data_IF_329561963066
#
_entry.id   IF_329561963066
#
_cell.length_a   1.000
_cell.length_b   1.000
_cell.length_c   1.000
_cell.angle_alpha   90.00
_cell.angle_beta   90.00
_cell.angle_gamma   90.00
#
_symmetry.space_group_name_H-M   'P 1'
#
loop_
_entity.id
_entity.type
_entity.pdbx_description
1 polymer ?
#
# COMPACT_ATOMS: atom_id res chain seq x y z
N UNK A 1 -43.79 -64.24 -49.83
CA UNK A 1 -42.21 -64.07 -50.61
C UNK A 1 -41.47 -63.28 -49.47
N UNK A 2 -40.24 -63.37 -49.64
CA UNK A 2 -38.92 -63.17 -48.63
C UNK A 2 -38.20 -62.06 -48.84
N UNK A 3 -38.29 -60.67 -48.34
CA UNK A 3 -36.94 -59.20 -48.98
C UNK A 3 -35.85 -59.48 -47.71
N UNK A 4 -35.22 -59.73 -48.08
CA UNK A 4 -33.86 -59.53 -47.47
C UNK A 4 -33.85 -58.06 -46.93
N UNK A 5 -33.16 -57.89 -45.87
CA UNK A 5 -32.40 -56.62 -45.32
C UNK A 5 -30.79 -56.45 -45.23
N UNK A 6 -30.59 -56.44 -45.95
CA UNK A 6 -28.81 -55.93 -46.17
C UNK A 6 -28.70 -54.62 -44.90
N UNK A 7 -27.79 -55.05 -43.83
CA UNK A 7 -27.04 -54.15 -42.87
C UNK A 7 -25.71 -53.65 -43.66
N UNK A 8 -26.01 -52.24 -43.72
CA UNK A 8 -24.67 -51.56 -43.96
C UNK A 8 -24.35 -51.28 -43.04
N UNK A 9 -23.06 -51.12 -42.26
CA UNK A 9 -22.26 -50.70 -41.10
C UNK A 9 -22.14 -48.81 -41.41
N UNK A 10 -22.35 -48.01 -41.22
CA UNK A 10 -21.25 -47.14 -41.89
C UNK A 10 -20.40 -46.09 -40.59
N UNK A 11 -19.67 -46.60 -40.69
CA UNK A 11 -18.24 -46.09 -39.23
C UNK A 11 -18.06 -44.75 -39.70
N UNK A 12 -19.08 -43.71 -38.78
CA UNK A 12 -18.79 -42.59 -38.52
C UNK A 12 -17.25 -42.61 -37.81
N UNK A 13 -16.08 -42.06 -38.44
CA UNK A 13 -15.27 -41.19 -37.86
C UNK A 13 -15.36 -39.89 -37.33
N UNK A 14 -16.06 -39.79 -35.60
CA UNK A 14 -15.66 -38.94 -35.21
C UNK A 14 -14.45 -37.84 -35.31
N UNK A 15 -13.99 -36.98 -35.64
CA UNK A 15 -12.76 -36.42 -35.90
C UNK A 15 -12.72 -35.41 -34.49
N UNK A 16 -12.57 -35.53 -33.04
CA UNK A 16 -12.36 -34.82 -32.34
C UNK A 16 -11.47 -33.80 -32.60
N UNK A 17 -12.17 -32.61 -33.12
CA UNK A 17 -11.41 -31.24 -33.11
C UNK A 17 -11.06 -30.37 -31.14
N UNK A 18 -10.08 -30.83 -31.10
CA UNK A 18 -9.43 -30.21 -29.88
C UNK A 18 -9.13 -29.12 -30.73
N UNK A 19 -9.84 -27.84 -29.74
CA UNK A 19 -9.18 -26.35 -30.66
C UNK A 19 -8.37 -25.59 -29.08
N UNK A 20 -7.55 -25.18 -29.85
CA UNK A 20 -6.76 -25.00 -28.22
C UNK A 20 -7.30 -23.72 -27.70
N UNK A 21 -7.03 -24.28 -26.45
CA UNK A 21 -7.98 -23.12 -25.37
C UNK A 21 -6.33 -21.60 -25.44
N UNK A 22 -7.25 -20.63 -25.52
CA UNK A 22 -5.70 -19.71 -25.40
C UNK A 22 -5.56 -19.69 -23.84
N UNK A 23 -4.31 -19.69 -23.81
CA UNK A 23 -3.15 -19.82 -22.67
C UNK A 23 -4.07 -18.19 -22.07
N UNK A 24 -5.15 -18.41 -21.21
CA UNK A 24 -4.79 -17.14 -20.40
C UNK A 24 -3.10 -16.40 -19.94
N UNK A 25 -3.25 -15.10 -20.72
CA UNK A 25 -1.93 -14.60 -20.08
C UNK A 25 -2.30 -14.64 -18.35
N UNK A 26 -0.80 -14.87 -18.30
CA UNK A 26 -0.80 -15.16 -16.20
C UNK A 26 -0.82 -13.94 -15.72
N UNK A 27 -1.66 -13.86 -15.00
CA UNK A 27 -1.96 -12.79 -13.81
C UNK A 27 -0.78 -13.31 -13.37
N UNK A 28 0.36 -12.15 -13.18
CA UNK A 28 1.40 -12.31 -12.26
C UNK A 28 0.62 -12.72 -11.01
N UNK A 29 1.52 -13.31 -10.25
CA UNK A 29 0.96 -14.14 -8.89
C UNK A 29 0.97 -12.61 -8.09
N UNK A 30 0.02 -11.98 -7.21
CA UNK A 30 -0.14 -11.11 -6.29
C UNK A 30 0.99 -11.76 -5.23
N UNK A 31 2.68 -11.29 -4.98
CA UNK A 31 3.21 -11.62 -4.62
C UNK A 31 2.75 -10.89 -2.30
N UNK A 32 1.46 -12.18 -2.13
CA UNK A 32 1.39 -12.53 -0.91
C UNK A 32 3.07 -11.96 -0.26
N UNK A 33 3.27 -11.26 1.04
CA UNK A 33 4.51 -10.96 1.82
C UNK A 33 4.32 -12.46 2.43
N UNK A 34 5.07 -13.30 2.35
CA UNK A 34 5.93 -14.29 3.35
C UNK A 34 6.06 -13.86 4.77
N UNK A 35 5.11 -13.96 5.93
CA UNK A 35 5.43 -14.11 6.92
C UNK A 35 5.63 -12.86 7.79
N UNK A 36 5.67 -12.56 9.24
CA UNK A 36 5.84 -11.85 9.87
C UNK A 36 7.91 -11.25 9.66
N UNK A 37 7.22 -10.04 9.42
CA UNK A 37 8.80 -9.17 8.93
C UNK A 37 10.09 -9.30 9.72
N UNK A 38 9.57 -9.51 11.20
CA UNK A 38 10.30 -8.98 12.19
C UNK A 38 10.71 -7.28 12.39
N UNK A 39 10.28 -6.42 11.97
CA UNK A 39 10.13 -5.33 11.96
C UNK A 39 9.50 -4.65 13.23
N UNK A 40 10.21 -3.67 14.15
CA UNK A 40 9.61 -3.36 15.40
C UNK A 40 9.10 -1.60 14.76
N UNK A 41 8.13 -1.10 14.95
CA UNK A 41 7.77 0.42 14.26
C UNK A 41 8.11 1.15 15.82
N UNK A 42 8.18 1.61 16.02
CA UNK A 42 8.44 2.95 17.23
C UNK A 42 7.81 4.01 16.93
N UNK A 43 6.87 4.45 17.39
CA UNK A 43 6.15 5.81 17.09
C UNK A 43 6.13 7.25 18.23
N UNK A 44 5.99 8.46 17.71
CA UNK A 44 6.03 9.27 18.30
C UNK A 44 7.42 9.56 19.01
N UNK A 45 7.81 11.24 20.20
CA UNK A 45 8.56 10.88 21.09
C UNK A 45 9.00 10.55 22.23
N UNK A 46 7.72 9.67 22.38
CA UNK A 46 8.11 8.56 23.40
C UNK A 46 8.38 7.17 23.03
N UNK A 47 8.84 7.22 21.44
CA UNK A 47 9.04 5.77 21.44
C UNK A 47 8.62 4.51 21.61
N UNK A 48 6.96 4.74 21.30
CA UNK A 48 5.85 3.87 21.68
C UNK A 48 5.91 2.55 20.80
N UNK A 49 6.27 1.37 20.85
CA UNK A 49 6.14 -0.32 20.21
C UNK A 49 4.53 0.35 19.76
N UNK A 50 4.51 -0.24 18.52
CA UNK A 50 3.23 -0.49 17.79
C UNK A 50 2.98 -2.00 18.34
N UNK A 51 2.06 -2.33 18.71
CA UNK A 51 1.57 -3.54 18.40
C UNK A 51 0.57 -3.97 17.16
N UNK A 52 1.39 -4.77 16.27
CA UNK A 52 1.06 -5.16 14.91
C UNK A 52 0.78 -6.28 14.72
N UNK A 53 0.58 -7.51 15.91
CA UNK A 53 0.51 -8.59 16.23
C UNK A 53 -0.41 -9.58 15.76
N UNK A 54 -1.72 -8.59 16.13
CA UNK A 54 -2.99 -9.34 15.67
C UNK A 54 -3.76 -8.87 14.82
N UNK A 55 -3.38 -8.29 13.52
CA UNK A 55 -3.62 -7.40 12.19
C UNK A 55 -2.96 -8.13 10.95
N UNK A 56 -3.52 -8.50 9.59
CA UNK A 56 -3.04 -8.37 8.51
C UNK A 56 -1.97 -7.63 8.21
N UNK A 57 -1.97 -6.44 8.95
CA UNK A 57 -1.05 -5.09 8.64
C UNK A 57 0.47 -5.03 8.82
N UNK A 58 1.02 -6.60 8.32
CA UNK A 58 2.87 -6.81 9.06
C UNK A 58 3.40 -5.98 7.60
N UNK A 59 4.16 -4.66 8.05
CA UNK A 59 5.13 -4.11 7.62
C UNK A 59 5.82 -5.33 6.49
N UNK A 60 6.37 -4.96 4.89
CA UNK A 60 7.08 -6.08 4.62
C UNK A 60 7.74 -5.26 2.89
N UNK A 61 8.35 -5.80 2.34
CA UNK A 61 9.49 -5.30 1.55
C UNK A 61 9.18 -5.33 -0.01
N UNK A 62 8.90 -4.54 -0.65
CA UNK A 62 8.74 -4.18 -2.25
C UNK A 62 9.78 -3.48 -2.86
N UNK A 63 10.54 -4.45 -3.89
CA UNK A 63 11.88 -3.93 -4.32
C UNK A 63 12.72 -3.14 -3.85
N UNK A 64 12.93 -3.54 -2.41
CA UNK A 64 13.28 -3.02 -1.33
C UNK A 64 12.97 -2.08 -0.90
N UNK A 65 12.04 -1.28 -1.02
CA UNK A 65 11.15 -0.16 -0.14
C UNK A 65 10.35 -0.83 0.73
N UNK A 66 10.70 -0.29 2.05
CA UNK A 66 9.83 -0.74 3.12
C UNK A 66 8.44 -0.47 3.28
N UNK A 67 7.36 -0.98 3.04
CA UNK A 67 5.97 -0.76 2.93
C UNK A 67 5.38 -1.00 4.73
N UNK A 68 4.68 0.15 4.73
CA UNK A 68 4.13 0.25 6.12
C UNK A 68 2.19 0.11 6.44
N UNK A 69 2.31 -0.01 7.39
CA UNK A 69 0.23 0.21 7.80
C UNK A 69 0.28 1.58 8.34
N UNK A 70 -0.51 2.16 6.55
CA UNK A 70 -0.67 3.99 6.97
C UNK A 70 -1.63 3.93 8.36
N UNK A 71 -2.64 3.44 8.55
CA UNK A 71 -4.03 3.73 9.78
C UNK A 71 -3.29 3.58 10.83
N UNK A 72 -2.82 2.69 11.31
CA UNK A 72 -1.61 2.43 12.59
C UNK A 72 -0.90 3.27 12.97
N UNK A 73 0.01 3.26 11.91
CA UNK A 73 1.33 4.52 12.18
C UNK A 73 0.57 5.91 12.67
N UNK A 74 -0.38 6.29 11.29
CA UNK A 74 -1.11 7.76 11.43
C UNK A 74 -1.97 7.73 12.60
N UNK A 75 -2.76 6.98 13.03
CA UNK A 75 -3.39 7.07 14.23
C UNK A 75 -2.50 7.46 15.48
N UNK A 76 -1.33 6.49 15.54
CA UNK A 76 -0.76 6.63 16.84
C UNK A 76 0.37 8.29 16.97
N UNK A 77 0.52 8.48 15.94
CA UNK A 77 0.28 10.21 15.21
C UNK A 77 0.01 10.90 15.55
N UNK A 78 -1.19 10.69 16.01
CA UNK A 78 -2.58 11.45 16.45
C UNK A 78 -3.23 12.32 14.97
N UNK A 79 -2.53 11.58 13.67
CA UNK A 79 -3.22 11.85 12.57
C UNK A 79 -4.67 11.21 12.22
N UNK A 80 -5.63 11.56 11.33
CA UNK A 80 -6.43 11.24 10.80
C UNK A 80 -6.67 10.12 9.66
N UNK A 81 -6.81 9.56 9.34
CA UNK A 81 -7.31 8.74 8.31
C UNK A 81 -8.68 8.49 7.54
N UNK A 82 -9.03 8.83 6.61
CA UNK A 82 -10.42 8.71 5.43
C UNK A 82 -10.10 7.90 4.38
N UNK A 83 -11.15 7.36 4.22
CA UNK A 83 -11.30 6.54 2.84
C UNK A 83 -12.87 7.22 2.36
N UNK A 84 -12.82 7.48 1.18
CA UNK A 84 -13.71 7.77 0.13
C UNK A 84 -14.28 6.48 -0.76
N UNK A 85 -15.40 5.40 -0.33
CA UNK A 85 -15.61 4.51 -1.66
C UNK A 85 -15.63 5.01 -3.25
N UNK A 86 -16.04 6.30 -3.29
CA UNK A 86 -16.93 6.84 -4.32
C UNK A 86 -15.87 7.34 -5.38
N UNK A 87 -14.57 7.83 -4.65
CA UNK A 87 -13.54 8.43 -5.34
C UNK A 87 -12.36 7.50 -5.06
N UNK A 88 -12.27 6.59 -4.67
CA UNK A 88 -10.94 5.74 -3.91
C UNK A 88 -9.78 6.02 -3.29
N UNK A 89 -10.07 7.68 -2.89
CA UNK A 89 -9.37 8.30 -1.96
C UNK A 89 -8.94 8.18 -1.16
N UNK A 90 -7.47 8.13 -0.70
CA UNK A 90 -7.19 7.92 0.83
C UNK A 90 -6.90 9.27 1.21
N UNK A 91 -7.17 9.84 2.55
CA UNK A 91 -6.67 10.72 3.04
C UNK A 91 -6.33 10.91 4.61
N UNK A 92 -4.77 11.34 4.41
CA UNK A 92 -4.54 11.25 5.58
C UNK A 92 -4.36 12.76 5.56
N UNK A 93 -4.57 13.32 7.35
CA UNK A 93 -4.54 15.00 7.70
C UNK A 93 -3.94 14.83 9.47
N UNK A 94 -2.80 15.50 9.22
CA UNK A 94 -2.27 15.98 10.34
C UNK A 94 -3.06 16.84 11.63
N UNK A 95 -3.98 17.12 10.95
CA UNK A 95 -5.02 18.52 11.71
C UNK A 95 -4.60 19.30 12.23
N UNK A 96 -3.07 19.62 11.68
CA UNK A 96 -2.48 21.24 11.96
C UNK A 96 -2.16 21.98 10.74
N UNK A 97 -1.35 21.18 10.19
CA UNK A 97 -0.56 21.87 8.61
C UNK A 97 -0.79 21.62 7.50
N UNK A 98 -1.07 20.17 7.10
CA UNK A 98 -1.25 19.70 5.81
C UNK A 98 -2.04 18.52 6.06
N UNK A 99 -3.02 18.10 5.19
CA UNK A 99 -3.41 17.02 4.24
C UNK A 99 -2.63 16.31 2.68
N UNK A 100 -2.51 14.94 3.49
CA UNK A 100 -2.05 14.37 1.93
C UNK A 100 -3.37 13.84 1.18
N UNK A 101 -4.05 13.54 -0.04
CA UNK A 101 -4.54 12.59 -0.42
C UNK A 101 -3.76 11.38 -1.45
N UNK A 102 -3.91 10.24 -1.44
CA UNK A 102 -3.29 8.84 -2.42
C UNK A 102 -4.77 8.35 -3.02
N UNK A 103 -3.79 7.42 -3.72
CA UNK A 103 -4.91 6.88 -4.50
C UNK A 103 -4.34 5.00 -4.45
N UNK A 104 -4.94 4.34 -4.57
CA UNK A 104 -4.47 2.97 -4.41
C UNK A 104 -3.84 2.79 -5.71
N UNK A 105 -2.42 1.67 -6.23
CA UNK A 105 -1.91 1.49 -7.15
C UNK A 105 -1.36 2.54 -8.19
N UNK A 106 -1.09 3.87 -6.78
CA UNK A 106 -0.36 5.00 -7.39
C UNK A 106 0.63 5.04 -6.75
N UNK A 107 1.78 5.89 -6.81
CA UNK A 107 2.99 6.42 -6.12
C UNK A 107 2.82 7.76 -6.01
N UNK A 108 2.09 8.30 -6.68
CA UNK A 108 1.65 10.74 -6.27
C UNK A 108 0.70 10.34 -4.86
N UNK A 109 1.18 11.05 -4.62
CA UNK A 109 0.21 11.80 -3.12
C UNK A 109 -0.08 13.00 -3.55
N UNK A 110 -0.77 13.64 -3.32
CA UNK A 110 -1.07 15.42 -3.49
C UNK A 110 -0.92 15.92 -1.84
N UNK A 111 -0.18 16.97 -1.71
CA UNK A 111 -0.38 17.69 -0.48
C UNK A 111 -1.18 18.88 -0.43
N UNK A 112 -1.75 19.23 0.57
CA UNK A 112 -2.21 20.49 0.37
C UNK A 112 -2.20 21.06 2.12
N UNK A 113 -2.00 22.08 2.32
CA UNK A 113 -1.45 22.80 3.19
C UNK A 113 -3.35 23.55 4.40
N UNK A 114 -3.36 23.15 5.49
CA UNK A 114 -4.20 23.79 6.29
C UNK A 114 -4.44 25.07 6.51
N UNK A 115 -3.22 25.79 6.18
CA UNK A 115 -2.88 27.82 6.59
C UNK A 115 -3.36 28.67 4.76
N UNK A 116 -4.03 28.94 4.80
CA UNK A 116 -4.28 29.97 3.39
C UNK A 116 -3.40 31.26 2.90
N UNK A 117 -2.15 30.74 4.01
CA UNK A 117 -1.20 32.11 4.23
C UNK A 117 -0.32 31.52 3.53
N UNK A 118 0.15 30.49 3.20
CA UNK A 118 0.93 29.42 2.60
C UNK A 118 0.90 28.42 1.52
N UNK A 119 0.80 28.95 0.31
CA UNK A 119 0.57 27.54 -0.89
C UNK A 119 1.33 26.47 0.13
N UNK A 120 0.84 25.54 0.44
CA UNK A 120 1.66 24.22 0.58
C UNK A 120 1.57 23.13 -0.08
N UNK A 121 0.58 23.28 -1.03
CA UNK A 121 0.29 22.05 -2.01
C UNK A 121 1.01 21.99 -3.12
N UNK A 122 1.49 20.34 -3.32
CA UNK A 122 2.34 20.16 -3.90
C UNK A 122 1.80 18.49 -3.81
N UNK A 123 3.19 17.98 -5.19
CA UNK A 123 2.34 16.41 -5.67
C UNK A 123 4.27 16.17 -4.96
N UNK A 124 3.50 14.89 -4.85
CA UNK A 124 4.76 14.34 -4.46
C UNK A 124 4.87 13.07 -4.81
N UNK A 125 5.98 11.97 -5.56
CA UNK A 125 5.99 10.84 -6.21
C UNK A 125 6.95 9.75 -5.10
N UNK A 126 6.22 9.06 -4.54
CA UNK A 126 6.26 7.93 -3.51
C UNK A 126 7.31 7.37 -3.87
N UNK A 127 8.46 6.48 -3.42
CA UNK A 127 9.42 5.25 -3.88
C UNK A 127 8.35 4.06 -4.10
N UNK A 128 7.52 4.09 -3.71
CA UNK A 128 6.67 3.02 -4.77
C UNK A 128 5.10 3.29 -4.61
N UNK A 129 3.99 2.84 -5.04
CA UNK A 129 2.45 2.85 -5.06
C UNK A 129 2.02 2.30 -3.59
N UNK A 130 1.01 3.39 -3.32
CA UNK A 130 0.14 3.10 -2.17
C UNK A 130 -0.42 1.77 -2.67
N UNK A 131 -0.72 0.65 -1.40
CA UNK A 131 -0.93 -0.36 -1.76
C UNK A 131 -2.46 -1.01 -0.86
N UNK A 132 -3.17 -1.61 -1.09
CA UNK A 132 -4.00 -1.96 -0.25
C UNK A 132 -4.68 -3.60 -0.32
N UNK A 133 -4.28 -4.66 0.76
CA UNK A 133 -3.97 -5.51 0.96
C UNK A 133 -4.77 -6.25 1.83
N UNK A 134 -5.76 -7.40 2.05
CA UNK A 134 -6.69 -7.49 2.99
C UNK A 134 -7.01 -6.55 4.04
N UNK A 135 -7.59 -5.51 2.94
CA UNK A 135 -7.70 -4.15 3.70
C UNK A 135 -7.09 -3.20 4.94
N UNK A 136 -5.76 -3.87 4.37
CA UNK A 136 -4.75 -2.52 5.07
C UNK A 136 -4.44 -1.83 4.30
N UNK A 137 -4.15 -0.57 4.15
CA UNK A 137 -3.49 0.15 3.37
C UNK A 137 -1.82 0.61 4.02
N UNK A 138 -1.27 0.16 2.99
CA UNK A 138 0.83 0.34 2.98
C UNK A 138 0.43 1.58 2.13
N UNK A 139 1.74 1.93 2.54
CA UNK A 139 2.62 3.08 1.76
C UNK A 139 4.24 2.62 1.65
N UNK A 140 5.00 3.63 1.61
CA UNK A 140 6.33 3.82 1.54
C UNK A 140 6.67 4.23 3.08
N UNK A 141 7.98 3.83 3.64
CA UNK A 141 8.27 4.49 5.50
C UNK A 141 8.43 5.65 5.03
N UNK A 142 9.07 6.29 3.77
CA UNK A 142 9.50 7.69 3.50
C UNK A 142 8.41 8.41 3.46
N UNK A 143 7.03 8.41 2.93
CA UNK A 143 5.84 9.17 3.07
C UNK A 143 5.71 9.74 4.55
N UNK A 144 6.08 8.88 5.28
CA UNK A 144 6.06 9.73 6.85
C UNK A 144 7.10 11.33 7.16
N UNK A 145 7.63 11.12 6.27
CA UNK A 145 8.77 12.39 5.99
C UNK A 145 8.27 13.37 5.98
N UNK A 146 7.23 13.18 4.53
CA UNK A 146 6.59 14.18 3.84
C UNK A 146 5.29 15.07 5.02
N UNK A 147 5.29 14.56 6.11
CA UNK A 147 4.78 15.30 7.57
C UNK A 147 5.39 15.45 8.25
N UNK A 148 6.40 16.28 7.94
CA UNK A 148 7.79 16.94 9.01
C UNK A 148 7.79 15.92 10.29
N UNK A 149 8.15 14.39 9.64
CA UNK A 149 8.45 13.81 11.07
C UNK A 149 10.11 13.10 10.21
N UNK A 150 10.82 13.04 11.58
CA UNK A 150 12.05 12.33 11.51
C UNK A 150 11.77 10.90 11.19
N UNK A 151 12.58 10.06 10.22
CA UNK A 151 12.16 8.67 9.94
C UNK A 151 13.33 7.93 9.86
N UNK A 152 13.50 7.19 10.85
CA UNK A 152 14.94 6.13 10.90
C UNK A 152 14.56 4.66 10.64
N UNK A 153 15.49 3.36 9.94
CA UNK A 153 15.42 2.60 9.66
C UNK A 153 16.76 2.14 10.43
N UNK A 154 16.77 1.50 11.39
CA UNK A 154 18.33 0.40 11.73
C UNK A 154 17.78 -0.60 12.08
N UNK A 155 18.75 -1.70 11.11
CA UNK A 155 18.20 -3.09 11.48
C UNK A 155 17.35 -3.68 10.97
N UNK A 156 16.22 -3.51 11.81
CA UNK A 156 14.68 -3.76 12.01
C UNK A 156 14.27 -3.10 12.77
N UNK A 157 14.79 -1.84 13.29
CA UNK A 157 13.62 -1.21 14.46
C UNK A 157 13.30 0.61 13.09
N UNK A 158 12.32 0.42 13.00
CA UNK A 158 11.93 1.48 12.54
C UNK A 158 11.52 2.50 13.78
N UNK A 159 11.73 3.96 13.15
CA UNK A 159 11.79 4.66 14.17
C UNK A 159 10.85 6.15 13.45
N UNK A 160 9.66 6.58 13.90
CA UNK A 160 8.75 7.46 13.45
C UNK A 160 8.18 8.57 14.45
N UNK A 161 9.15 10.09 14.23
CA UNK A 161 8.45 10.76 15.30
C UNK A 161 8.42 12.24 14.91
N UNK A 162 7.88 12.83 15.27
CA UNK A 162 7.73 14.71 14.61
C UNK A 162 8.97 15.01 14.87
N UNK A 163 9.57 15.96 13.64
CA UNK A 163 10.91 16.87 14.14
C UNK A 163 10.82 17.52 14.73
N UNK A 164 11.37 17.67 16.02
CA UNK A 164 11.43 19.04 16.80
C UNK A 164 12.18 19.57 16.19
N UNK A 165 11.64 21.29 15.59
CA UNK A 165 12.15 22.27 15.23
C UNK A 165 13.10 22.86 16.40
N UNK A 166 14.61 22.63 16.34
CA UNK A 166 15.78 22.97 17.38
C UNK A 166 15.37 24.58 17.57
N UNK A 167 14.49 25.29 18.77
CA UNK A 167 14.35 26.70 18.46
C UNK A 167 15.45 27.11 19.22
N UNK A 168 16.27 26.20 20.00
CA UNK A 168 17.50 26.33 20.32
C UNK A 168 18.58 27.25 19.44
N UNK A 169 18.80 27.45 18.29
CA UNK A 169 19.42 27.91 17.72
C UNK A 169 19.20 29.60 18.13
N UNK A 170 19.21 30.17 18.99
CA UNK A 170 19.34 31.35 19.24
C UNK A 170 20.92 31.92 18.56
N UNK A 171 20.71 32.88 17.52
CA UNK A 171 22.33 33.61 17.28
C UNK A 171 22.76 34.19 18.48
N UNK A 172 24.16 33.61 19.00
CA UNK A 172 24.87 34.32 19.96
C UNK A 172 25.52 35.79 19.31
N UNK A 173 24.81 36.90 19.62
CA UNK A 173 25.12 38.12 19.52
C UNK A 173 26.71 38.32 20.17
#
# INVERSE_FOLDING_TARGET
MKKRLSLSAALMLTALLTLPVPARADEAPSSVPEGPTGYTILVGLQKQALDLTALPCQPYRENEVLMVPLAKISQALGYQVSWDPETGNITVDDGYIQKAVLHHGTAEAYFTGHLNIVDLSREVDNAAPTNVIDGCTFVPLSFFREFSNTVTLEDSIVSIAPSMMNLDQSPTV
#
